data_IF_547597048987
#
_entry.id   IF_547597048987
#
_cell.length_a   1.000
_cell.length_b   1.000
_cell.length_c   1.000
_cell.angle_alpha   90.00
_cell.angle_beta   90.00
_cell.angle_gamma   90.00
#
_symmetry.space_group_name_H-M   'P 1'
#
loop_
_entity.id
_entity.type
_entity.pdbx_description
1 polymer ?
#
# COMPACT_ATOMS: atom_id res chain seq x y z
N UNK A 1 -6.49 35.68 35.03
CA UNK A 1 -5.96 35.06 34.58
C UNK A 1 -5.58 33.96 34.09
N UNK A 2 -6.37 32.72 34.90
CA UNK A 2 -6.75 31.08 34.52
C UNK A 2 -7.30 31.01 33.25
N UNK A 3 -8.27 31.60 32.98
CA UNK A 3 -9.85 31.68 32.00
C UNK A 3 -8.57 31.66 30.60
N UNK A 4 -7.86 32.18 30.12
CA UNK A 4 -6.70 32.32 29.16
C UNK A 4 -6.05 31.86 28.64
N UNK A 5 -5.17 31.27 29.55
CA UNK A 5 -4.29 30.09 29.16
C UNK A 5 -4.68 28.48 29.41
N UNK A 6 -6.20 28.33 29.99
CA UNK A 6 -6.97 26.60 29.67
C UNK A 6 -7.40 27.14 28.35
N UNK A 7 -7.80 28.27 27.69
CA UNK A 7 -8.50 28.33 25.89
C UNK A 7 -7.25 28.14 25.46
N UNK A 8 -6.25 28.74 25.87
CA UNK A 8 -5.01 28.67 24.54
C UNK A 8 -4.21 27.32 24.84
N UNK A 9 -4.45 26.31 25.58
CA UNK A 9 -4.15 25.16 25.99
C UNK A 9 -4.97 24.37 24.79
N UNK A 10 -6.34 24.42 25.02
CA UNK A 10 -6.94 24.07 24.34
C UNK A 10 -7.11 24.04 22.81
N UNK A 11 -7.19 25.44 22.54
CA UNK A 11 -6.75 25.50 21.28
C UNK A 11 -5.67 25.21 20.39
N UNK A 12 -4.38 25.08 21.47
CA UNK A 12 -3.41 24.50 20.95
C UNK A 12 -3.47 23.29 20.58
N UNK A 13 -4.22 21.88 21.19
CA UNK A 13 -4.57 21.24 21.72
C UNK A 13 -5.21 20.45 20.35
N UNK A 14 -6.57 21.71 20.03
CA UNK A 14 -7.09 21.42 18.83
C UNK A 14 -6.59 21.25 17.28
N UNK A 15 -5.32 21.98 17.12
CA UNK A 15 -4.84 22.68 16.40
C UNK A 15 -3.62 21.36 16.13
N UNK A 16 -2.96 20.69 17.39
CA UNK A 16 -2.12 19.06 17.33
C UNK A 16 -3.29 18.11 16.69
N UNK A 17 -4.10 18.40 17.51
CA UNK A 17 -5.17 17.03 17.46
C UNK A 17 -5.74 17.05 15.89
N UNK A 18 -5.56 18.58 14.87
CA UNK A 18 -6.02 18.51 13.80
C UNK A 18 -5.50 18.43 12.70
N UNK A 19 -3.76 18.32 13.15
CA UNK A 19 -2.59 18.42 12.54
C UNK A 19 -2.35 16.87 12.58
N UNK A 20 -2.45 16.12 13.51
CA UNK A 20 -2.31 14.61 13.57
C UNK A 20 -3.34 14.33 12.88
N UNK A 21 -4.67 14.47 12.58
CA UNK A 21 -5.58 13.69 12.04
C UNK A 21 -5.49 14.06 10.48
N UNK A 22 -4.80 15.64 10.23
CA UNK A 22 -4.44 16.09 8.67
C UNK A 22 -3.27 14.77 8.36
N UNK A 23 -2.43 14.66 9.28
CA UNK A 23 -0.94 13.56 9.18
C UNK A 23 -1.52 12.12 8.89
N UNK A 24 -3.16 11.69 9.50
CA UNK A 24 -3.36 10.08 9.51
C UNK A 24 -4.55 10.04 8.61
N UNK A 25 -5.03 11.46 8.23
CA UNK A 25 -5.89 11.53 7.42
C UNK A 25 -6.17 10.53 6.14
N UNK A 26 -6.36 9.82 6.32
CA UNK A 26 -7.11 9.19 4.99
C UNK A 26 -6.07 8.40 4.14
N UNK A 27 -4.97 8.85 4.12
CA UNK A 27 -3.75 8.37 3.21
C UNK A 27 -3.43 7.23 4.66
N UNK A 28 -3.34 7.03 5.69
CA UNK A 28 -2.73 5.99 6.55
C UNK A 28 -3.29 5.06 6.67
N UNK A 29 -5.14 5.07 6.19
CA UNK A 29 -6.02 4.13 6.24
C UNK A 29 -5.71 3.62 5.00
N UNK A 30 -5.94 4.28 3.64
CA UNK A 30 -5.69 3.59 2.15
C UNK A 30 -4.85 3.12 2.55
N UNK A 31 -3.41 3.10 2.97
CA UNK A 31 -2.10 2.63 2.97
C UNK A 31 -1.60 1.25 3.66
N UNK A 32 -2.88 1.66 4.75
CA UNK A 32 -3.22 0.13 5.31
C UNK A 32 -4.14 -0.80 5.08
N UNK A 33 -5.60 -0.28 4.48
CA UNK A 33 -6.01 -1.05 3.49
C UNK A 33 -5.34 -1.78 2.07
N UNK A 34 -4.02 -1.35 1.23
CA UNK A 34 -3.85 -1.51 0.71
C UNK A 34 -2.76 -3.02 1.05
N UNK A 35 -1.86 -2.68 2.18
CA UNK A 35 -1.25 -3.64 2.69
C UNK A 35 -2.10 -4.98 2.94
N UNK A 36 -3.22 -4.42 3.91
CA UNK A 36 -3.69 -6.05 4.07
C UNK A 36 -4.91 -6.59 2.73
N UNK A 37 -5.06 -5.83 1.46
CA UNK A 37 -5.44 -6.25 0.53
C UNK A 37 -4.22 -7.15 -0.19
N UNK A 38 -3.07 -6.59 -0.08
CA UNK A 38 -2.00 -7.36 -0.88
C UNK A 38 -1.66 -8.85 0.22
N UNK A 39 -2.18 -8.83 1.36
CA UNK A 39 -1.62 -9.91 2.24
C UNK A 39 -2.56 -10.66 1.83
N UNK A 40 -3.81 -10.31 1.97
CA UNK A 40 -4.79 -11.41 1.09
C UNK A 40 -4.78 -12.01 -0.40
N UNK A 41 -4.38 -11.18 -1.39
CA UNK A 41 -4.13 -11.71 -2.82
C UNK A 41 -2.98 -12.98 -2.53
N UNK A 42 -1.78 -12.33 -1.85
CA UNK A 42 -0.70 -13.54 -1.63
C UNK A 42 -1.32 -14.51 -1.13
N UNK A 43 -1.91 -15.12 0.02
CA UNK A 43 -2.78 -15.93 0.47
C UNK A 43 -2.82 -16.75 -0.69
N UNK A 44 -4.31 -16.16 -1.12
CA UNK A 44 -4.80 -16.54 -2.76
C UNK A 44 -4.32 -17.12 -3.50
N UNK A 45 -2.54 -16.34 -4.33
CA UNK A 45 -1.78 -16.39 -5.12
C UNK A 45 -0.96 -17.85 -4.51
N UNK A 46 -0.64 -18.34 -3.33
CA UNK A 46 0.16 -19.41 -2.78
C UNK A 46 -1.09 -20.55 -3.15
N UNK A 47 -2.26 -20.18 -2.61
CA UNK A 47 -2.94 -21.65 -2.45
C UNK A 47 -3.33 -21.74 -4.36
N UNK A 48 -2.74 -21.38 -5.29
CA UNK A 48 -3.15 -21.54 -6.72
C UNK A 48 -2.15 -22.79 -6.53
N UNK A 49 -2.59 -24.34 -7.19
CA UNK A 49 -1.70 -24.99 -7.63
C UNK A 49 -1.42 -24.78 -8.91
N UNK A 50 -0.17 -25.81 -9.36
CA UNK A 50 0.74 -25.51 -10.92
C UNK A 50 1.20 -23.90 -11.14
N UNK A 51 1.69 -22.87 -10.13
CA UNK A 51 1.66 -21.83 -10.92
C UNK A 51 3.60 -22.12 -11.27
N UNK A 52 4.36 -21.80 -12.42
CA UNK A 52 5.47 -21.66 -12.73
C UNK A 52 5.85 -20.24 -12.39
N UNK A 53 5.91 -20.17 -11.05
CA UNK A 53 6.74 -18.94 -10.50
C UNK A 53 6.60 -19.34 -8.83
N UNK A 54 7.89 -19.31 -8.47
CA UNK A 54 7.99 -19.87 -7.01
C UNK A 54 7.54 -18.88 -5.91
N UNK A 55 7.09 -19.64 -4.28
CA UNK A 55 6.44 -19.20 -3.76
C UNK A 55 7.60 -18.03 -2.66
N UNK A 56 8.61 -18.12 -2.66
CA UNK A 56 9.60 -17.35 -2.06
C UNK A 56 9.74 -16.25 -2.96
N UNK A 57 9.33 -16.06 -4.08
CA UNK A 57 9.48 -15.10 -5.51
C UNK A 57 8.06 -14.13 -4.89
N UNK A 58 6.90 -14.81 -4.95
CA UNK A 58 6.07 -14.53 -4.48
C UNK A 58 6.07 -13.26 -3.38
N UNK A 59 6.37 -14.04 -2.47
CA UNK A 59 6.35 -13.47 -0.76
C UNK A 59 7.55 -12.04 -1.13
N UNK A 60 8.65 -12.46 -1.45
CA UNK A 60 9.79 -11.40 -1.57
C UNK A 60 9.13 -10.06 -2.21
N UNK A 61 8.76 -10.31 -3.48
CA UNK A 61 8.15 -8.81 -3.92
C UNK A 61 6.77 -8.54 -3.56
N UNK A 62 5.96 -9.39 -2.81
CA UNK A 62 4.62 -8.68 -2.37
C UNK A 62 5.19 -7.83 -0.57
N UNK A 63 6.13 -8.64 -0.34
CA UNK A 63 6.43 -8.07 0.84
C UNK A 63 7.31 -7.11 0.80
N UNK A 64 8.48 -6.62 -0.38
CA UNK A 64 8.48 -5.08 -0.86
C UNK A 64 7.71 -4.11 -1.43
N UNK A 65 6.90 -4.30 -1.47
CA UNK A 65 5.66 -3.79 -2.34
C UNK A 65 5.25 -3.04 -0.69
N UNK A 66 5.25 -3.80 0.04
CA UNK A 66 4.11 -3.59 1.62
C UNK A 66 5.21 -2.65 2.64
N UNK A 67 6.93 -2.56 2.20
CA UNK A 67 7.77 -2.05 2.71
C UNK A 67 7.69 -0.69 2.13
N UNK A 68 7.99 -0.20 0.62
CA UNK A 68 7.81 0.52 0.32
C UNK A 68 6.27 1.20 0.42
N UNK A 69 5.04 0.71 0.79
CA UNK A 69 3.86 1.37 1.03
C UNK A 69 4.03 1.97 2.29
N UNK A 70 4.73 1.74 3.52
CA UNK A 70 4.78 1.75 4.72
C UNK A 70 5.74 3.06 4.96
N UNK A 71 7.05 3.53 3.77
CA UNK A 71 7.57 4.18 3.73
C UNK A 71 6.71 5.19 2.92
N UNK A 72 5.43 5.32 2.97
CA UNK A 72 4.95 6.21 1.77
C UNK A 72 5.11 6.13 -0.03
N UNK A 73 6.49 5.42 0.06
CA UNK A 73 6.62 5.30 -1.41
C UNK A 73 6.00 4.16 -2.13
N UNK A 74 4.86 5.00 -3.35
CA UNK A 74 3.82 4.46 -4.25
C UNK A 74 2.60 5.00 -4.43
N UNK A 75 2.80 4.49 -5.78
CA UNK A 75 0.99 5.23 -6.45
C UNK A 75 0.12 4.20 -5.70
N UNK A 76 -0.54 4.40 -4.94
CA UNK A 76 -1.44 4.24 -3.98
C UNK A 76 -2.78 3.22 -4.98
N UNK A 77 -2.73 4.57 -5.92
CA UNK A 77 -3.81 4.94 -6.98
C UNK A 77 -3.89 3.98 -7.69
N UNK A 78 -2.38 3.55 -8.44
CA UNK A 78 -2.04 2.33 -9.11
C UNK A 78 -2.46 0.94 -8.44
N UNK A 79 -1.57 0.72 -7.04
CA UNK A 79 -1.62 -0.20 -6.84
C UNK A 79 -3.14 -0.84 -6.57
N UNK A 80 -4.28 -0.12 -6.32
CA UNK A 80 -5.30 -0.32 -6.21
C UNK A 80 -6.01 -1.05 -7.10
N UNK A 81 -5.87 -0.66 -8.31
CA UNK A 81 -6.31 -0.24 -9.68
C UNK A 81 -5.98 -1.81 -10.19
N UNK A 82 -4.38 -2.39 -10.12
CA UNK A 82 -3.84 -3.53 -10.02
C UNK A 82 -4.13 -4.54 -9.32
N UNK A 83 -4.33 -4.02 -8.30
CA UNK A 83 -5.19 -5.68 -7.26
C UNK A 83 -6.73 -5.49 -7.46
N UNK A 84 -7.42 -4.97 -8.32
CA UNK A 84 -8.85 -4.82 -8.43
C UNK A 84 -8.79 -5.60 -9.36
N UNK A 85 -7.24 -5.28 -10.74
CA UNK A 85 -7.62 -6.31 -11.79
C UNK A 85 -7.75 -7.54 -11.52
N UNK A 86 -6.56 -7.73 -10.60
CA UNK A 86 -6.31 -9.30 -10.56
C UNK A 86 -7.10 -10.10 -9.99
N UNK A 87 -7.76 -9.12 -9.16
CA UNK A 87 -9.00 -10.09 -8.14
C UNK A 87 -9.60 -10.26 -9.39
N UNK A 88 -10.23 -9.93 -10.23
CA UNK A 88 -11.42 -10.19 -10.99
C UNK A 88 -10.37 -10.92 -11.97
N UNK A 89 -9.38 -11.04 -12.07
CA UNK A 89 -8.49 -12.83 -12.53
C UNK A 89 -8.86 -13.87 -11.73
N UNK A 90 -9.10 -13.71 -10.83
CA UNK A 90 -8.61 -14.81 -9.43
C UNK A 90 -9.97 -15.19 -9.49
N UNK A 91 -10.84 -14.55 -10.10
CA UNK A 91 -12.57 -15.32 -10.16
C UNK A 91 -12.50 -15.95 -11.41
N UNK A 92 -11.85 -15.82 -12.86
CA UNK A 92 -11.50 -16.88 -13.61
C UNK A 92 -10.43 -18.01 -13.13
N UNK A 93 -9.58 -18.38 -14.36
CA UNK A 93 -8.95 -19.47 -14.80
C UNK A 93 -7.75 -18.81 -14.59
N UNK A 94 -6.88 -19.16 -13.54
CA UNK A 94 -5.63 -18.14 -13.11
C UNK A 94 -4.66 -18.32 -13.64
N UNK A 95 -3.66 -17.84 -14.47
CA UNK A 95 -2.51 -18.48 -15.02
C UNK A 95 -0.89 -18.31 -14.52
N UNK A 96 -0.30 -18.72 -15.30
CA UNK A 96 1.24 -18.29 -13.90
C UNK A 96 1.90 -16.71 -14.84
N UNK A 97 1.27 -16.39 -16.15
CA UNK A 97 1.63 -15.36 -16.75
C UNK A 97 0.85 -14.00 -16.55
N UNK A 98 -0.36 -14.79 -15.85
CA UNK A 98 -1.42 -13.56 -15.09
C UNK A 98 -0.94 -13.40 -13.82
N UNK A 99 0.11 -14.19 -12.73
CA UNK A 99 0.87 -13.89 -11.54
C UNK A 99 1.65 -13.23 -11.58
N UNK A 100 2.72 -13.22 -12.73
CA UNK A 100 3.49 -12.61 -12.96
C UNK A 100 3.24 -11.50 -13.66
N UNK A 101 2.20 -10.77 -14.58
CA UNK A 101 1.91 -9.73 -14.98
C UNK A 101 1.74 -8.42 -13.43
N UNK A 102 0.69 -9.49 -12.83
CA UNK A 102 0.56 -8.81 -11.48
C UNK A 102 1.63 -8.50 -10.82
N UNK A 103 2.20 -9.00 -10.74
CA UNK A 103 3.56 -8.71 -9.44
C UNK A 103 4.73 -7.95 -10.58
N UNK A 104 5.12 -7.91 -11.78
CA UNK A 104 5.73 -6.84 -12.64
C UNK A 104 4.40 -5.49 -12.37
N UNK A 105 3.63 -5.11 -12.16
CA UNK A 105 2.33 -4.22 -12.30
C UNK A 105 2.72 -3.58 -10.58
N UNK A 106 2.40 -4.36 -9.81
CA UNK A 106 2.94 -4.09 -8.17
C UNK A 106 4.20 -2.82 -8.20
N UNK A 107 5.04 -4.23 -8.65
CA UNK A 107 6.16 -3.84 -8.45
C UNK A 107 6.87 -2.47 -8.91
N UNK A 108 6.28 -2.34 -10.56
CA UNK A 108 6.35 -1.11 -10.84
C UNK A 108 5.57 0.34 -10.03
N UNK A 109 4.12 -0.21 -9.26
CA UNK A 109 3.84 1.30 -8.86
C UNK A 109 4.49 1.60 -7.13
N UNK A 110 5.56 0.77 -6.93
CA UNK A 110 6.57 1.51 -6.11
C UNK A 110 7.80 2.00 -6.47
N UNK A 111 8.12 1.31 -7.46
CA UNK A 111 9.34 1.70 -8.44
C UNK A 111 8.95 3.02 -8.81
N UNK A 112 8.64 4.09 -8.70
CA UNK A 112 8.64 5.04 -8.69
C UNK A 112 10.13 5.80 -7.42
N UNK A 113 11.17 5.73 -8.64
CA UNK A 113 12.61 6.59 -7.65
C UNK A 113 11.99 7.53 -7.93
N UNK A 114 12.30 8.59 -6.97
CA UNK A 114 13.60 9.04 -6.77
C UNK A 114 14.40 8.94 -7.61
N UNK A 115 14.00 9.70 -8.56
CA UNK A 115 14.89 10.42 -9.07
C UNK A 115 15.79 11.35 -8.87
N UNK A 116 17.30 11.66 -8.35
CA UNK A 116 18.10 12.38 -7.74
C UNK A 116 17.97 13.45 -8.73
N UNK A 117 17.13 14.30 -7.84
CA UNK A 117 17.54 15.58 -8.62
C UNK A 117 18.69 16.14 -9.37
N UNK A 118 18.98 15.82 -10.30
CA UNK A 118 20.54 16.34 -11.11
C UNK A 118 20.82 18.03 -10.18
N UNK A 119 21.64 17.65 -9.71
CA UNK A 119 22.63 18.64 -9.00
C UNK A 119 21.58 20.25 -8.45
#
# INVERSE_FOLDING_TARGET
MCLSLTVIVILLAGVVFLVAYKRLGGEGIKTWLAIRSLDNLKRRILEIKNLDVPKEEIERRIKRVEERLREGKGNLRRIYETMDRFERELRKRITSSQVRRFLDEIDRSVDIELTPSPR
#
